data_IF_616482823291
#
_entry.id   IF_616482823291
#
_cell.length_a   1.000
_cell.length_b   1.000
_cell.length_c   1.000
_cell.angle_alpha   90.00
_cell.angle_beta   90.00
_cell.angle_gamma   90.00
#
_symmetry.space_group_name_H-M   'P 1'
#
loop_
_entity.id
_entity.type
_entity.pdbx_description
1 polymer ?
#
# COMPACT_ATOMS: atom_id res chain seq x y z
N UNK A 1 14.17 55.71 21.53
CA UNK A 1 13.38 55.79 20.12
C UNK A 1 14.14 54.15 20.42
N UNK A 2 13.56 53.39 19.43
CA UNK A 2 13.81 51.96 19.44
C UNK A 2 14.04 51.61 18.14
N UNK A 3 15.18 51.44 18.29
CA UNK A 3 16.56 50.89 16.80
C UNK A 3 15.79 49.59 16.14
N UNK A 4 15.25 48.86 17.01
CA UNK A 4 14.59 47.31 16.41
C UNK A 4 13.72 47.68 15.35
N UNK A 5 12.47 48.98 15.77
CA UNK A 5 11.61 48.98 15.29
C UNK A 5 11.63 49.52 14.20
N UNK A 6 12.72 50.58 13.57
CA UNK A 6 12.63 51.16 12.48
C UNK A 6 13.76 50.14 11.61
N UNK A 7 14.64 49.39 12.24
CA UNK A 7 15.08 48.19 10.92
C UNK A 7 13.91 47.18 10.82
N UNK A 8 12.78 47.30 11.17
CA UNK A 8 11.90 45.97 10.82
C UNK A 8 10.84 46.74 9.88
N UNK A 9 10.79 48.02 10.17
CA UNK A 9 9.87 49.07 8.92
C UNK A 9 10.62 49.09 7.77
N UNK A 10 11.92 49.32 7.77
CA UNK A 10 12.76 49.38 6.37
C UNK A 10 12.69 47.91 5.97
N UNK A 11 12.98 46.68 6.19
CA UNK A 11 13.10 45.78 6.07
C UNK A 11 11.36 45.30 5.35
N UNK A 12 10.57 45.36 6.44
CA UNK A 12 8.71 45.23 5.00
C UNK A 12 9.16 46.12 4.16
N UNK A 13 9.16 47.27 3.86
CA UNK A 13 8.89 48.11 2.94
C UNK A 13 10.00 47.82 2.04
N UNK A 14 11.25 47.20 2.16
CA UNK A 14 12.00 46.12 1.07
C UNK A 14 11.10 45.37 0.91
N UNK A 15 11.00 44.13 1.31
CA UNK A 15 10.02 42.91 1.25
C UNK A 15 8.62 43.29 0.23
N UNK A 16 8.19 44.51 0.77
CA UNK A 16 6.91 44.86 -0.34
C UNK A 16 7.46 45.57 -1.72
N UNK A 17 8.14 46.20 -2.14
CA UNK A 17 9.50 46.13 -3.21
C UNK A 17 9.95 45.06 -3.59
N UNK A 18 10.59 44.41 -3.23
CA UNK A 18 10.70 43.06 -3.95
C UNK A 18 9.65 42.18 -4.27
N UNK A 19 8.53 42.31 -3.81
CA UNK A 19 7.23 41.26 -4.01
C UNK A 19 6.50 42.27 -5.31
N UNK A 20 6.60 44.10 -5.58
CA UNK A 20 6.42 44.25 -6.44
C UNK A 20 6.83 43.90 -7.65
N UNK A 21 8.57 44.23 -7.82
CA UNK A 21 8.60 43.95 -8.92
C UNK A 21 9.03 42.49 -9.23
N UNK A 22 8.71 41.62 -8.33
CA UNK A 22 8.49 40.28 -8.70
C UNK A 22 7.02 40.04 -9.82
N UNK A 23 5.82 40.79 -9.13
CA UNK A 23 4.84 40.57 -10.00
C UNK A 23 5.21 41.24 -11.21
N UNK A 24 5.55 42.33 -11.15
CA UNK A 24 5.84 42.98 -12.74
C UNK A 24 7.14 42.46 -13.56
N UNK A 25 7.59 41.72 -13.35
CA UNK A 25 8.79 40.81 -13.94
C UNK A 25 7.56 39.49 -14.46
N UNK A 26 6.97 38.42 -13.48
CA UNK A 26 6.13 37.34 -13.82
C UNK A 26 4.75 37.74 -15.14
N UNK A 27 4.72 39.53 -15.09
CA UNK A 27 3.74 39.74 -16.26
C UNK A 27 4.38 40.13 -16.94
N UNK A 28 5.77 40.64 -17.48
CA UNK A 28 6.31 41.00 -18.69
C UNK A 28 6.87 39.31 -19.18
N UNK A 29 6.94 38.17 -18.72
CA UNK A 29 7.20 36.63 -19.15
C UNK A 29 6.08 36.66 -20.34
N UNK A 30 6.64 36.66 -21.50
CA UNK A 30 5.47 36.34 -22.11
C UNK A 30 5.10 34.76 -21.68
N UNK A 31 4.20 34.83 -21.12
CA UNK A 31 2.97 33.52 -21.20
C UNK A 31 3.64 32.47 -22.38
N UNK A 32 4.23 31.51 -21.57
CA UNK A 32 5.21 30.13 -22.18
C UNK A 32 3.45 29.52 -23.44
N UNK A 33 3.63 29.59 -24.54
CA UNK A 33 2.40 29.18 -25.75
C UNK A 33 2.42 28.02 -24.77
N UNK A 34 1.76 27.22 -24.05
CA UNK A 34 1.54 26.11 -23.43
C UNK A 34 1.46 25.11 -24.26
N UNK A 35 2.30 23.85 -24.84
CA UNK A 35 1.73 23.37 -25.48
C UNK A 35 0.40 22.71 -25.41
N UNK A 36 -0.41 22.48 -25.87
CA UNK A 36 -1.92 21.62 -25.48
C UNK A 36 -1.05 20.53 -24.60
N UNK A 37 -1.35 20.36 -23.44
CA UNK A 37 -1.30 19.49 -22.57
C UNK A 37 -2.08 18.02 -23.16
N UNK A 38 -1.47 17.35 -23.89
CA UNK A 38 -2.06 16.11 -24.44
C UNK A 38 -2.66 15.44 -23.46
N UNK A 39 -3.69 15.43 -23.16
CA UNK A 39 -4.34 14.45 -21.84
C UNK A 39 -4.77 13.67 -22.75
N UNK A 40 -3.51 12.53 -22.35
CA UNK A 40 -3.98 11.23 -22.77
C UNK A 40 -5.28 10.64 -21.96
N UNK A 41 -6.40 9.93 -22.42
CA UNK A 41 -7.35 9.23 -21.71
C UNK A 41 -7.37 8.36 -21.07
N UNK A 42 -8.14 7.76 -20.13
CA UNK A 42 -7.74 7.00 -18.94
C UNK A 42 -7.51 5.53 -19.21
N UNK A 43 -7.83 5.53 -20.15
CA UNK A 43 -7.97 3.83 -20.79
C UNK A 43 -6.33 3.79 -21.25
N UNK A 44 -6.08 4.50 -22.15
CA UNK A 44 -4.81 4.88 -22.60
C UNK A 44 -3.41 4.91 -21.44
N UNK A 45 -4.26 5.53 -20.18
CA UNK A 45 -3.58 5.48 -18.90
C UNK A 45 -3.21 4.49 -18.34
N UNK A 46 -4.01 3.88 -18.06
CA UNK A 46 -4.59 2.18 -17.52
C UNK A 46 -3.62 1.21 -18.28
N UNK A 47 -3.25 1.75 -19.60
CA UNK A 47 -2.93 0.45 -20.28
C UNK A 47 -1.09 0.56 -20.24
N UNK A 48 -0.89 1.87 -20.07
CA UNK A 48 0.91 2.07 -19.90
C UNK A 48 0.67 2.07 -18.44
N UNK A 49 -0.17 2.38 -17.04
CA UNK A 49 0.60 1.74 -16.09
C UNK A 49 0.22 0.18 -15.63
N UNK A 50 -0.47 -0.70 -16.55
CA UNK A 50 -0.40 -2.04 -16.69
C UNK A 50 0.56 -2.93 -16.78
N UNK A 51 1.87 -1.89 -17.52
CA UNK A 51 3.45 -2.10 -18.19
C UNK A 51 4.00 -2.03 -17.23
N UNK A 52 4.02 -1.24 -16.13
CA UNK A 52 4.49 -0.70 -15.18
C UNK A 52 4.49 -1.94 -13.98
N UNK A 53 5.96 -2.18 -13.73
CA UNK A 53 5.79 -3.13 -12.43
C UNK A 53 5.09 -2.36 -11.17
N UNK A 54 4.71 -3.31 -9.91
CA UNK A 54 4.20 -2.70 -8.57
C UNK A 54 4.58 -2.10 -8.16
N UNK A 55 6.14 -1.89 -7.97
CA UNK A 55 6.27 -0.41 -7.52
C UNK A 55 6.48 0.42 -7.75
N UNK A 56 7.18 0.92 -9.59
CA UNK A 56 6.42 1.71 -10.39
C UNK A 56 5.30 2.44 -10.13
N UNK A 57 4.47 1.52 -10.23
CA UNK A 57 3.12 1.96 -10.29
C UNK A 57 2.59 2.26 -8.93
N UNK A 58 2.99 1.96 -7.89
CA UNK A 58 2.22 2.47 -7.18
C UNK A 58 2.80 4.10 -6.57
N UNK A 59 3.94 3.46 -7.00
CA UNK A 59 4.97 4.88 -6.87
C UNK A 59 4.49 6.39 -7.88
N UNK A 60 4.12 6.06 -9.28
CA UNK A 60 2.90 7.12 -10.29
C UNK A 60 1.94 7.86 -9.06
N UNK A 61 1.30 7.22 -8.22
CA UNK A 61 0.21 7.80 -7.27
C UNK A 61 0.27 9.36 -6.86
N UNK A 62 1.60 10.02 -6.54
CA UNK A 62 2.05 11.04 -6.33
C UNK A 62 2.06 11.97 -7.30
N UNK A 63 1.77 11.46 -8.64
CA UNK A 63 2.03 12.86 -9.75
C UNK A 63 0.72 13.52 -9.93
N UNK A 64 -0.40 12.88 -9.60
CA UNK A 64 -1.29 13.84 -9.66
C UNK A 64 -2.82 12.84 -9.35
N UNK A 65 -3.51 13.39 -8.48
CA UNK A 65 -4.58 12.73 -8.11
C UNK A 65 -6.10 12.35 -9.37
N UNK A 66 -5.42 12.06 -10.40
CA UNK A 66 -6.02 11.28 -11.67
C UNK A 66 -5.55 10.19 -11.59
N UNK A 67 -4.37 9.97 -12.07
CA UNK A 67 -3.21 8.98 -11.17
C UNK A 67 -3.54 8.38 -10.38
N UNK A 68 -3.56 8.49 -9.47
CA UNK A 68 -3.47 8.26 -7.97
C UNK A 68 -5.08 7.41 -7.79
N UNK A 69 -6.54 7.85 -8.25
CA UNK A 69 -7.54 7.26 -8.73
C UNK A 69 -7.53 6.46 -9.58
N UNK A 70 -6.50 6.00 -10.67
CA UNK A 70 -6.83 5.03 -11.59
C UNK A 70 -5.66 4.16 -11.33
N UNK A 71 -4.77 4.07 -10.46
CA UNK A 71 -4.19 2.88 -9.62
C UNK A 71 -4.79 2.23 -8.90
N UNK A 72 -5.73 3.26 -7.90
CA UNK A 72 -6.36 2.37 -6.95
C UNK A 72 -7.61 1.52 -7.07
N UNK A 73 -7.62 2.08 -8.59
CA UNK A 73 -8.55 0.56 -9.07
C UNK A 73 -8.17 -0.46 -9.67
N UNK A 74 -7.08 -0.32 -10.21
CA UNK A 74 -6.27 -1.48 -10.94
C UNK A 74 -5.66 -2.39 -9.88
N UNK A 75 -5.78 -4.27 -10.25
CA UNK A 75 -5.52 -4.98 -9.56
C UNK A 75 -4.29 -4.90 -8.85
N UNK A 76 -3.68 -4.88 -7.39
CA UNK A 76 -2.94 -5.02 -6.63
C UNK A 76 -2.85 -6.72 -6.64
N UNK A 77 -1.86 -7.05 -6.93
CA UNK A 77 -1.55 -8.51 -6.70
C UNK A 77 -0.30 -8.87 -6.29
N UNK A 78 0.17 -9.76 -4.85
CA UNK A 78 1.72 -9.99 -4.54
C UNK A 78 1.95 -11.36 -5.14
N UNK A 79 2.74 -11.48 -6.11
CA UNK A 79 3.40 -13.03 -6.06
C UNK A 79 3.87 -13.49 -5.44
N UNK A 80 4.54 -13.14 -4.26
CA UNK A 80 4.96 -14.07 -3.36
C UNK A 80 4.68 -13.72 -1.72
N UNK A 81 4.61 -14.63 -0.96
CA UNK A 81 4.52 -13.85 0.16
C UNK A 81 4.81 -15.10 1.64
N UNK A 82 5.98 -14.83 1.89
CA UNK A 82 6.30 -15.77 3.16
C UNK A 82 6.24 -15.12 4.11
N UNK A 83 5.62 -15.92 5.36
CA UNK A 83 4.98 -15.41 6.25
C UNK A 83 5.84 -16.96 7.30
N UNK A 84 6.56 -16.80 8.31
CA UNK A 84 6.97 -17.73 9.10
C UNK A 84 7.71 -16.73 10.82
N UNK A 85 7.37 -17.91 11.69
CA UNK A 85 7.11 -17.69 13.02
C UNK A 85 8.49 -18.19 13.60
N UNK A 86 9.03 -16.99 14.17
CA UNK A 86 10.32 -17.67 15.49
C UNK A 86 9.38 -18.65 16.83
N UNK A 87 10.26 -19.02 17.88
CA UNK A 87 10.08 -20.28 18.61
C UNK A 87 9.24 -19.29 20.13
N UNK A 88 8.72 -18.11 19.46
CA UNK A 88 8.86 -16.51 20.81
C UNK A 88 7.32 -16.25 20.06
N UNK A 89 7.12 -16.62 19.24
CA UNK A 89 5.85 -15.80 18.74
C UNK A 89 5.84 -14.75 18.10
N UNK A 90 7.22 -14.50 17.34
CA UNK A 90 7.56 -13.44 17.01
C UNK A 90 6.99 -13.83 15.41
N UNK A 91 6.31 -13.31 14.55
CA UNK A 91 6.07 -13.66 13.21
C UNK A 91 6.92 -12.72 12.65
N UNK A 92 7.48 -13.56 11.06
CA UNK A 92 8.07 -12.55 9.87
C UNK A 92 7.47 -12.71 8.47
N UNK A 93 7.00 -11.14 8.50
CA UNK A 93 6.69 -11.46 6.68
C UNK A 93 7.44 -11.06 5.76
N UNK A 94 7.60 -11.66 4.51
CA UNK A 94 8.38 -11.52 3.66
C UNK A 94 7.91 -11.19 2.56
N UNK A 95 8.18 -10.54 1.60
CA UNK A 95 7.32 -10.06 0.42
C UNK A 95 8.06 -9.81 -0.76
N UNK A 96 8.64 -10.35 -1.79
CA UNK A 96 8.75 -9.31 -3.47
C UNK A 96 8.69 -7.73 -3.56
N UNK A 97 7.91 -7.40 -2.70
CA UNK A 97 7.41 -6.06 -2.67
C UNK A 97 7.35 -5.39 -1.59
N UNK A 98 8.35 -5.85 -0.75
CA UNK A 98 8.45 -5.17 0.79
C UNK A 98 8.44 -3.60 0.46
N UNK A 99 8.67 -2.59 -0.27
CA UNK A 99 8.55 -1.08 -0.50
C UNK A 99 6.92 -1.16 -0.36
N UNK A 100 6.15 -1.75 -1.33
CA UNK A 100 4.61 -1.37 -1.53
C UNK A 100 3.97 -2.05 -0.35
N UNK A 101 4.55 -3.07 0.49
CA UNK A 101 3.73 -3.02 1.61
C UNK A 101 3.78 -2.46 2.82
N UNK A 102 5.49 -1.60 2.90
CA UNK A 102 5.17 -0.81 4.29
C UNK A 102 4.88 0.79 3.74
N UNK A 103 5.03 0.93 2.44
CA UNK A 103 4.98 2.42 2.45
C UNK A 103 3.22 2.68 1.63
N UNK A 104 2.81 1.52 1.34
CA UNK A 104 1.20 1.75 1.11
C UNK A 104 0.37 0.88 1.64
N UNK A 105 0.75 -0.43 1.57
CA UNK A 105 -0.51 -1.14 2.61
C UNK A 105 -0.53 -1.22 3.60
N UNK A 106 0.37 -0.55 4.30
CA UNK A 106 0.65 -0.36 5.58
C UNK A 106 1.14 1.21 6.34
N UNK A 107 0.99 2.00 5.42
CA UNK A 107 1.76 3.18 5.53
C UNK A 107 0.98 3.89 7.25
N UNK A 108 -0.08 3.64 7.57
CA UNK A 108 -0.72 4.21 8.44
C UNK A 108 -1.16 3.49 9.80
N UNK A 109 -0.39 2.08 9.48
CA UNK A 109 -0.39 0.99 10.16
C UNK A 109 0.57 0.92 11.37
N UNK A 110 -0.26 1.10 12.59
CA UNK A 110 0.90 0.73 13.80
C UNK A 110 1.27 -1.10 14.45
N UNK A 111 1.82 -1.30 15.18
CA UNK A 111 2.19 -2.66 15.40
C UNK A 111 2.84 -3.73 14.62
N UNK A 112 3.89 -3.07 13.98
CA UNK A 112 4.59 -3.84 13.15
C UNK A 112 6.28 -3.26 13.13
N UNK A 113 7.39 -3.86 13.10
CA UNK A 113 8.31 -2.91 12.88
C UNK A 113 9.28 -4.06 11.42
N UNK A 114 10.21 -3.47 10.48
CA UNK A 114 10.96 -3.60 10.13
C UNK A 114 11.86 -3.73 10.47
N UNK A 115 12.66 -5.16 10.35
CA UNK A 115 13.73 -5.96 10.49
C UNK A 115 14.08 -6.69 9.98
N UNK A 116 15.46 -5.97 9.43
CA UNK A 116 16.34 -6.90 7.88
C UNK A 116 15.16 -6.97 6.81
N UNK A 117 14.42 -5.64 6.61
CA UNK A 117 13.53 -5.87 5.78
C UNK A 117 12.44 -6.78 5.66
N UNK A 118 12.15 -7.68 6.76
CA UNK A 118 10.77 -8.18 6.99
C UNK A 118 9.95 -7.18 7.98
N UNK A 119 8.85 -7.66 7.69
CA UNK A 119 7.66 -6.90 8.80
C UNK A 119 7.41 -8.11 9.79
N UNK A 120 8.22 -7.52 11.03
CA UNK A 120 8.32 -8.27 12.19
C UNK A 120 6.60 -7.88 13.11
N UNK A 121 6.11 -8.56 13.20
CA UNK A 121 5.01 -8.47 14.22
C UNK A 121 4.83 -9.47 15.40
N UNK A 122 4.12 -9.30 16.69
CA UNK A 122 4.03 -10.64 17.15
C UNK A 122 2.53 -11.23 16.90
N UNK A 123 1.97 -12.10 17.90
CA UNK A 123 1.20 -12.72 17.44
C UNK A 123 -0.38 -12.30 17.69
N UNK A 124 -0.11 -10.97 18.95
CA UNK A 124 -1.14 -10.61 19.08
C UNK A 124 -1.41 -9.30 18.31
N UNK A 125 -1.07 -8.96 17.64
CA UNK A 125 -0.92 -8.09 16.46
C UNK A 125 -1.54 -8.84 15.12
N UNK A 126 -1.04 -9.69 14.76
CA UNK A 126 -1.24 -10.85 13.57
C UNK A 126 -2.86 -10.38 12.60
N UNK A 127 -3.44 -11.12 13.85
CA UNK A 127 -4.81 -10.37 13.56
C UNK A 127 -5.03 -9.17 12.79
N UNK A 128 -4.71 -8.31 13.13
CA UNK A 128 -4.48 -6.93 12.41
C UNK A 128 -3.77 -6.51 11.34
N UNK A 129 -2.68 -6.88 11.52
CA UNK A 129 -1.80 -6.78 9.93
C UNK A 129 -1.99 -7.66 9.20
N UNK A 130 -2.11 -9.15 9.60
CA UNK A 130 -3.00 -9.31 7.99
C UNK A 130 -4.18 -9.07 7.39
N UNK A 131 -4.74 -8.40 8.31
CA UNK A 131 -6.22 -8.20 8.17
C UNK A 131 -6.23 -6.53 7.21
N UNK A 132 -5.34 -5.80 8.15
CA UNK A 132 -4.99 -4.81 6.82
C UNK A 132 -4.18 -4.97 5.62
N UNK A 133 -3.23 -6.24 5.17
CA UNK A 133 -2.80 -6.49 3.87
C UNK A 133 -4.19 -7.24 2.84
N UNK A 134 -4.63 -8.26 3.38
CA UNK A 134 -5.69 -8.82 3.09
C UNK A 134 -6.70 -7.73 2.14
N UNK A 135 -7.19 -6.57 3.40
CA UNK A 135 -7.97 -5.48 2.39
C UNK A 135 -7.50 -4.72 2.06
N UNK A 136 -6.08 -4.70 1.68
CA UNK A 136 -5.62 -3.61 0.27
C UNK A 136 -5.20 -3.97 -1.24
N UNK A 137 -4.55 -5.53 -0.35
CA UNK A 137 -4.42 -6.43 -1.88
C UNK A 137 -5.67 -6.89 -2.67
N UNK A 138 -5.72 -7.10 -3.87
CA UNK A 138 -6.67 -7.79 -4.14
C UNK A 138 -6.56 -9.48 -4.46
N UNK A 139 -4.86 -9.39 -4.59
CA UNK A 139 -4.92 -11.15 -4.02
C UNK A 139 -2.97 -11.54 -3.92
N UNK A 140 -3.14 -12.90 -4.15
CA UNK A 140 -2.02 -13.28 -3.70
C UNK A 140 -1.61 -14.08 -4.83
N UNK A 141 -0.85 -14.77 -5.21
CA UNK A 141 -0.08 -15.46 -6.45
C UNK A 141 0.73 -16.67 -5.76
N UNK A 142 1.43 -16.76 -4.46
CA UNK A 142 1.72 -17.60 -3.73
C UNK A 142 1.99 -17.05 -2.08
N UNK A 143 1.01 -17.99 -1.36
CA UNK A 143 1.18 -17.22 -0.22
C UNK A 143 1.77 -19.08 0.38
N UNK A 144 3.05 -18.88 0.75
CA UNK A 144 3.97 -19.99 2.04
C UNK A 144 3.79 -19.33 3.39
N UNK A 145 3.42 -20.33 4.33
CA UNK A 145 3.29 -19.94 5.67
C UNK A 145 4.39 -21.44 6.62
N UNK A 146 5.29 -20.61 7.26
CA UNK A 146 6.18 -21.73 7.86
C UNK A 146 6.06 -21.14 9.49
N UNK A 147 4.98 -21.02 10.05
CA UNK A 147 4.75 -20.96 11.27
C UNK A 147 3.89 -21.89 12.39
N UNK A 148 4.72 -21.89 13.50
CA UNK A 148 4.17 -22.44 14.71
C UNK A 148 2.33 -21.96 14.91
N UNK A 149 2.32 -20.88 14.12
CA UNK A 149 0.57 -20.05 14.52
C UNK A 149 0.14 -20.42 13.01
N UNK A 150 0.24 -21.20 11.85
CA UNK A 150 -0.11 -21.51 10.66
C UNK A 150 -2.01 -21.60 10.94
N UNK A 151 -2.68 -21.94 11.83
CA UNK A 151 -3.91 -22.24 11.57
C UNK A 151 -4.31 -20.82 11.84
N UNK A 152 -4.23 -20.57 12.96
CA UNK A 152 -4.27 -18.81 13.36
C UNK A 152 -4.10 -17.81 12.17
N UNK A 153 -3.36 -17.44 11.40
CA UNK A 153 -2.56 -17.22 10.52
C UNK A 153 -4.43 -17.89 9.39
N UNK A 154 -4.39 -19.09 8.93
CA UNK A 154 -4.80 -19.23 8.13
C UNK A 154 -6.55 -18.76 8.26
N UNK A 155 -6.88 -19.21 9.83
CA UNK A 155 -8.19 -18.62 10.08
C UNK A 155 -8.51 -16.88 9.75
N UNK A 156 -7.39 -16.18 10.21
CA UNK A 156 -7.54 -15.13 10.22
C UNK A 156 -7.74 -14.52 9.05
N UNK A 157 -7.56 -15.26 7.81
CA UNK A 157 -7.50 -15.19 6.28
C UNK A 157 -8.41 -15.66 6.01
N UNK A 158 -9.36 -16.55 6.15
CA UNK A 158 -11.04 -17.32 5.30
C UNK A 158 -11.85 -16.23 6.49
N UNK A 159 -11.66 -15.89 7.56
CA UNK A 159 -12.97 -15.27 8.21
C UNK A 159 -12.90 -13.96 7.56
N UNK A 160 -11.73 -13.23 7.07
CA UNK A 160 -11.87 -12.16 6.36
C UNK A 160 -12.47 -12.18 5.02
N UNK A 161 -11.77 -13.20 4.50
CA UNK A 161 -12.45 -13.97 3.13
C UNK A 161 -14.06 -13.73 2.84
N UNK A 162 -14.41 -14.83 4.17
CA UNK A 162 -15.87 -14.66 4.41
C UNK A 162 -16.49 -13.95 4.62
N UNK A 163 -15.99 -12.31 5.16
CA UNK A 163 -16.65 -11.09 5.76
C UNK A 163 -16.45 -10.46 4.61
N UNK A 164 -16.19 -10.39 3.62
CA UNK A 164 -15.73 -9.64 2.34
C UNK A 164 -16.41 -10.19 1.00
N UNK A 165 -16.88 -11.67 1.21
CA UNK A 165 -17.52 -12.29 0.14
C UNK A 165 -18.83 -12.56 0.67
N UNK A 166 -19.34 -12.74 1.48
CA UNK A 166 -20.60 -13.04 1.95
C UNK A 166 -21.51 -12.00 1.49
N UNK A 167 -22.49 -12.77 0.48
CA UNK A 167 -23.08 -12.43 -0.21
C UNK A 167 -23.00 -11.44 -1.58
N UNK A 168 -22.24 -11.77 -1.74
CA UNK A 168 -21.00 -10.82 -2.99
C UNK A 168 -21.00 -11.91 -4.66
N UNK A 169 -21.34 -11.84 -5.51
CA UNK A 169 -20.91 -12.34 -6.65
C UNK A 169 -19.86 -11.95 -7.21
N UNK A 170 -18.58 -11.07 -6.54
CA UNK A 170 -17.47 -10.90 -7.31
C UNK A 170 -16.42 -10.68 -6.21
N UNK A 171 -15.31 -11.65 -6.18
CA UNK A 171 -14.45 -12.15 -5.29
C UNK A 171 -13.79 -10.49 -5.46
N UNK A 172 -13.21 -9.81 -4.13
CA UNK A 172 -12.86 -9.04 -3.79
C UNK A 172 -11.15 -9.44 -3.40
N UNK A 173 -10.70 -10.83 -2.82
CA UNK A 173 -9.34 -11.15 -2.68
C UNK A 173 -9.68 -12.73 -3.62
N UNK A 174 -8.23 -12.85 -3.93
CA UNK A 174 -7.90 -14.52 -4.70
C UNK A 174 -6.96 -14.86 -4.01
N UNK A 175 -6.65 -15.85 -4.15
CA UNK A 175 -5.13 -16.67 -3.50
C UNK A 175 -5.06 -18.05 -4.29
N UNK A 176 -3.77 -18.08 -5.02
CA UNK A 176 -3.92 -18.64 -6.38
C UNK A 176 -2.85 -20.07 -5.83
N UNK A 177 -2.19 -19.80 -5.02
CA UNK A 177 -1.40 -20.90 -3.86
C UNK A 177 -1.12 -20.76 -2.58
N UNK A 178 -1.48 -21.77 -2.24
CA UNK A 178 -1.05 -21.60 -0.90
C UNK A 178 0.07 -23.22 -0.52
N UNK A 179 1.34 -22.82 0.58
CA UNK A 179 1.88 -23.69 0.52
C UNK A 179 2.12 -23.51 2.40
N UNK A 180 1.76 -24.91 3.09
CA UNK A 180 1.96 -25.04 5.06
C UNK A 180 2.89 -26.13 5.27
N UNK A 181 3.91 -25.26 5.57
CA UNK A 181 5.20 -25.72 6.45
C UNK A 181 4.63 -26.27 8.02
N UNK A 182 5.22 -27.70 8.12
CA UNK A 182 4.65 -27.70 9.52
C UNK A 182 3.45 -28.15 9.81
N UNK A 183 3.09 -28.58 11.21
CA UNK A 183 1.65 -29.38 11.71
C UNK A 183 0.80 -28.20 12.40
N UNK A 184 -0.22 -28.21 11.19
CA UNK A 184 -1.47 -27.72 12.05
C UNK A 184 -1.95 -28.01 13.33
N UNK A 185 -1.83 -27.48 14.39
CA UNK A 185 -2.36 -28.18 15.54
C UNK A 185 -3.85 -28.50 15.58
N UNK A 186 -4.42 -29.84 15.19
CA UNK A 186 -5.32 -30.17 15.55
C UNK A 186 -6.46 -29.46 16.66
N UNK A 187 -5.74 -28.53 17.63
CA UNK A 187 -6.64 -28.11 18.42
C UNK A 187 -6.87 -26.67 17.95
N UNK A 188 -6.53 -26.16 16.56
CA UNK A 188 -6.34 -24.51 16.28
C UNK A 188 -7.08 -25.45 14.80
N UNK A 189 -7.58 -26.41 14.87
CA UNK A 189 -8.62 -26.97 13.48
C UNK A 189 -9.57 -27.47 13.59
N UNK A 190 -10.27 -26.39 13.79
CA UNK A 190 -12.07 -26.74 14.07
C UNK A 190 -12.47 -26.40 12.52
N UNK A 191 -11.99 -26.33 11.52
CA UNK A 191 -11.86 -26.61 10.21
C UNK A 191 -13.37 -27.96 9.54
N UNK A 192 -14.11 -27.57 10.18
CA UNK A 192 -15.59 -28.28 9.56
C UNK A 192 -15.75 -28.02 8.19
N UNK A 193 -15.11 -27.00 7.38
CA UNK A 193 -15.26 -26.34 5.85
C UNK A 193 -14.68 -26.66 4.89
N UNK A 194 -14.15 -27.79 3.73
CA UNK A 194 -13.58 -27.67 2.52
C UNK A 194 -13.91 -26.60 2.02
N UNK A 195 -12.76 -25.88 1.90
CA UNK A 195 -12.38 -24.86 0.93
C UNK A 195 -12.47 -25.97 -0.49
N UNK A 196 -13.32 -26.05 -1.06
CA UNK A 196 -13.31 -26.87 -2.21
C UNK A 196 -12.60 -25.53 -3.43
N UNK A 197 -11.39 -25.82 -3.88
CA UNK A 197 -10.64 -25.40 -4.33
C UNK A 197 -10.65 -26.08 -6.00
N UNK A 198 -12.00 -25.96 -6.57
CA UNK A 198 -12.18 -26.60 -8.07
C UNK A 198 -12.90 -25.31 -8.59
N UNK A 199 -12.35 -23.81 -9.31
CA UNK A 199 -12.64 -23.76 -10.49
C UNK A 199 -12.55 -24.08 -11.31
N UNK A 200 -12.63 -25.13 -12.18
CA UNK A 200 -12.63 -25.24 -13.85
C UNK A 200 -13.40 -24.05 -14.85
#
# INVERSE_FOLDING_TARGET
MNRSRMLWRNAKKKFAECRHKLKNLMKKVPKPHVPHVVTLDDAAMEEILKRLDLNERVRMRVLSRRVHDIVDRMPLILPFIFIRSDARGNIELHCDYMDVLIDYVLADMQGFKVVNGAIAFNYTNARMVLTAIISRITGVTHLWLDSAWNGHIMQTIVEYYQAINCGSKRLRFHLEQLTVVGSIRASDADWDYCIDCHGR
#
